data_IF_975252617801
#
_entry.id   IF_975252617801
#
_cell.length_a   1.000
_cell.length_b   1.000
_cell.length_c   1.000
_cell.angle_alpha   90.00
_cell.angle_beta   90.00
_cell.angle_gamma   90.00
#
_symmetry.space_group_name_H-M   'P 1'
#
loop_
_entity.id
_entity.type
_entity.pdbx_description
1 polymer ?
#
# COMPACT_ATOMS: atom_id res chain seq x y z
N UNK A 1 0.13 -18.27 -9.92
CA UNK A 1 -0.78 -16.74 -10.57
C UNK A 1 -1.63 -16.52 -8.91
N UNK A 2 -0.69 -15.68 -8.20
CA UNK A 2 -1.39 -15.20 -6.65
C UNK A 2 -2.73 -14.41 -7.78
N UNK A 3 -3.89 -14.78 -7.49
CA UNK A 3 -5.37 -13.73 -7.57
C UNK A 3 -5.11 -12.89 -6.24
N UNK A 4 -5.07 -11.63 -6.38
CA UNK A 4 -4.93 -10.42 -6.03
C UNK A 4 -6.32 -10.18 -5.34
N UNK A 5 -7.38 -11.41 -5.88
CA UNK A 5 -8.86 -10.98 -5.59
C UNK A 5 -8.90 -12.43 -5.40
N UNK A 6 -9.31 -12.48 -4.20
CA UNK A 6 -9.99 -13.99 -3.73
C UNK A 6 -11.33 -14.22 -4.40
N UNK A 7 -11.65 -13.44 -5.19
CA UNK A 7 -13.48 -13.99 -5.23
C UNK A 7 -13.44 -15.23 -6.21
N UNK A 8 -14.21 -15.98 -5.55
CA UNK A 8 -14.90 -17.62 -5.89
C UNK A 8 -14.99 -17.37 -7.58
N UNK A 9 -13.85 -17.58 -8.46
CA UNK A 9 -13.83 -17.08 -9.95
C UNK A 9 -15.16 -17.76 -10.34
N UNK A 10 -15.88 -18.98 -10.05
CA UNK A 10 -17.12 -19.18 -10.58
C UNK A 10 -18.66 -18.57 -9.87
N UNK A 11 -18.39 -17.77 -9.43
CA UNK A 11 -19.87 -16.81 -9.24
C UNK A 11 -19.91 -15.37 -9.74
N UNK A 12 -18.62 -14.95 -10.68
CA UNK A 12 -18.27 -14.12 -11.23
C UNK A 12 -19.13 -14.01 -12.60
N UNK A 13 -19.86 -12.71 -13.12
CA UNK A 13 -20.34 -12.84 -14.75
C UNK A 13 -19.03 -12.70 -15.49
N UNK A 14 -19.39 -13.19 -16.88
CA UNK A 14 -18.11 -13.46 -17.82
C UNK A 14 -17.20 -11.88 -18.19
N UNK A 15 -18.07 -10.23 -18.03
CA UNK A 15 -18.02 -8.98 -17.57
C UNK A 15 -16.70 -8.93 -16.28
N UNK A 16 -16.76 -9.67 -15.34
CA UNK A 16 -16.18 -9.33 -14.45
C UNK A 16 -15.29 -10.15 -14.16
N UNK A 17 -15.12 -11.80 -14.68
CA UNK A 17 -13.73 -12.54 -14.62
C UNK A 17 -12.78 -11.42 -15.81
N UNK A 18 -13.20 -10.94 -16.95
CA UNK A 18 -12.29 -10.14 -17.52
C UNK A 18 -12.03 -9.04 -17.16
N UNK A 19 -12.47 -8.13 -16.58
CA UNK A 19 -12.14 -7.32 -15.58
C UNK A 19 -10.68 -7.35 -14.23
N UNK A 20 -11.08 -8.64 -13.94
CA UNK A 20 -10.55 -9.04 -12.77
C UNK A 20 -8.55 -9.59 -13.76
N UNK A 21 -9.23 -10.06 -14.63
CA UNK A 21 -7.93 -10.77 -15.31
C UNK A 21 -7.34 -9.50 -16.26
N UNK A 22 -7.99 -7.87 -16.37
CA UNK A 22 -7.39 -6.95 -16.69
C UNK A 22 -6.56 -6.50 -15.46
N UNK A 23 -6.94 -6.30 -14.08
CA UNK A 23 -6.31 -6.19 -13.27
C UNK A 23 -5.48 -6.58 -12.71
N UNK A 24 -5.34 -8.17 -12.58
CA UNK A 24 -3.98 -9.04 -12.77
C UNK A 24 -3.07 -8.89 -13.84
N UNK A 25 -2.93 -8.78 -15.21
CA UNK A 25 -2.15 -8.25 -16.30
C UNK A 25 -1.81 -6.80 -15.62
N UNK A 26 -2.17 -5.56 -15.52
CA UNK A 26 -2.76 -4.41 -15.03
C UNK A 26 -0.80 -4.66 -13.87
N UNK A 27 -1.61 -5.68 -12.20
CA UNK A 27 -0.36 -5.43 -11.46
C UNK A 27 1.12 -6.17 -12.18
N UNK A 28 0.78 -7.25 -12.98
CA UNK A 28 1.99 -7.80 -13.56
C UNK A 28 2.62 -6.87 -14.13
N UNK A 29 2.39 -5.96 -14.92
CA UNK A 29 2.89 -5.20 -15.48
C UNK A 29 3.48 -4.33 -14.81
N UNK A 30 2.39 -3.30 -13.63
CA UNK A 30 3.19 -2.04 -13.01
C UNK A 30 3.98 -3.07 -11.98
N UNK A 31 4.20 -3.82 -11.45
CA UNK A 31 4.78 -4.44 -10.65
C UNK A 31 6.74 -4.81 -11.73
N UNK A 32 6.46 -4.79 -12.41
CA UNK A 32 8.15 -4.91 -13.54
C UNK A 32 8.64 -3.86 -14.29
N UNK A 33 7.07 -3.22 -14.65
CA UNK A 33 7.83 -1.38 -15.31
C UNK A 33 7.59 -0.44 -14.42
N UNK A 34 6.88 -0.13 -13.66
CA UNK A 34 6.27 1.01 -13.40
C UNK A 34 5.31 1.45 -13.85
N UNK A 35 4.59 2.72 -13.24
CA UNK A 35 3.57 3.30 -14.01
C UNK A 35 4.07 4.15 -15.43
N UNK A 36 4.99 4.26 -15.42
CA UNK A 36 5.80 5.27 -16.36
C UNK A 36 5.66 4.45 -17.39
N UNK A 37 6.41 3.39 -17.42
CA UNK A 37 6.88 2.43 -18.91
C UNK A 37 5.87 1.44 -18.99
N UNK A 38 4.61 1.39 -18.29
CA UNK A 38 3.67 0.38 -18.88
C UNK A 38 2.38 0.89 -19.89
N UNK A 39 2.10 -0.17 -20.92
CA UNK A 39 1.10 -0.19 -21.51
C UNK A 39 0.17 -0.76 -21.43
N UNK A 40 -1.05 -0.26 -22.44
CA UNK A 40 -2.46 -1.06 -22.28
C UNK A 40 -2.18 -2.25 -23.28
N UNK A 41 -1.51 -2.27 -23.60
CA UNK A 41 -1.46 -3.42 -25.01
C UNK A 41 -0.58 -3.87 -23.95
N UNK A 42 0.51 -4.01 -23.23
CA UNK A 42 0.90 -4.95 -22.43
C UNK A 42 0.08 -5.83 -21.37
N UNK A 43 -0.72 -4.60 -20.85
CA UNK A 43 -1.51 -5.30 -19.41
C UNK A 43 -3.11 -6.26 -20.63
N UNK A 44 -3.23 -6.12 -21.77
CA UNK A 44 -4.37 -6.58 -22.07
C UNK A 44 -3.35 -8.15 -22.99
N UNK A 45 -2.30 -7.95 -23.46
CA UNK A 45 -1.83 -9.47 -23.47
C UNK A 45 -1.11 -10.63 -22.31
N UNK A 46 -1.34 -9.55 -21.31
CA UNK A 46 -1.13 -10.25 -19.60
C UNK A 46 -2.18 -11.03 -19.25
N UNK A 47 -3.36 -10.03 -19.65
CA UNK A 47 -5.06 -10.67 -18.94
C UNK A 47 -5.30 -11.55 -20.28
N UNK A 48 -4.42 -12.17 -21.18
CA UNK A 48 -5.05 -12.98 -22.19
C UNK A 48 -6.17 -12.26 -22.97
N UNK A 49 -6.68 -11.11 -23.08
CA UNK A 49 -7.75 -10.51 -24.00
C UNK A 49 -7.11 -9.39 -25.46
N UNK A 50 -8.01 -9.41 -26.07
CA UNK A 50 -7.53 -8.00 -27.34
C UNK A 50 -7.48 -6.88 -26.97
N UNK A 51 -6.82 -6.07 -27.25
CA UNK A 51 -6.95 -4.61 -26.81
C UNK A 51 -7.86 -3.66 -27.20
N UNK A 52 -8.95 -4.21 -28.16
CA UNK A 52 -10.40 -3.25 -27.84
C UNK A 52 -10.49 -4.14 -26.66
N UNK A 53 -11.06 -5.47 -26.34
CA UNK A 53 -11.30 -6.14 -25.33
C UNK A 53 -11.25 -5.08 -23.76
N UNK A 54 -9.98 -4.81 -23.99
CA UNK A 54 -9.53 -4.06 -23.05
C UNK A 54 -10.18 -2.84 -22.54
N UNK A 55 -10.49 -1.83 -24.17
CA UNK A 55 -11.40 -0.69 -24.46
C UNK A 55 -12.77 -0.36 -23.91
N UNK A 56 -13.22 -2.05 -23.65
CA UNK A 56 -14.51 -2.15 -23.24
C UNK A 56 -14.98 -1.85 -22.06
N UNK A 57 -13.70 -1.86 -21.00
CA UNK A 57 -13.65 -2.01 -19.43
C UNK A 57 -13.09 -0.84 -19.31
N UNK A 58 -11.89 -0.16 -19.62
CA UNK A 58 -11.53 0.92 -19.27
C UNK A 58 -10.50 2.00 -20.40
N UNK A 59 -11.65 3.06 -20.29
CA UNK A 59 -11.43 4.26 -21.25
C UNK A 59 -9.65 4.45 -21.56
N UNK A 60 -8.83 4.00 -20.74
CA UNK A 60 -7.63 5.18 -20.76
C UNK A 60 -6.76 4.24 -20.21
N UNK A 61 -5.77 4.68 -20.01
CA UNK A 61 -4.59 3.90 -18.94
C UNK A 61 -4.89 4.33 -17.60
N UNK A 62 -5.19 6.00 -17.64
CA UNK A 62 -5.33 6.66 -16.08
C UNK A 62 -6.91 5.63 -15.53
N UNK A 63 -7.51 5.36 -15.80
CA UNK A 63 -9.06 4.34 -15.51
C UNK A 63 -8.43 3.34 -14.93
N UNK A 64 -7.78 2.67 -15.82
CA UNK A 64 -6.86 1.56 -14.90
C UNK A 64 -6.38 1.34 -13.99
N UNK A 65 -5.05 2.63 -13.91
CA UNK A 65 -4.24 3.28 -12.71
C UNK A 65 -5.48 3.53 -11.55
N UNK A 66 -6.16 4.17 -11.44
CA UNK A 66 -7.40 4.35 -10.72
C UNK A 66 -7.84 3.44 -10.05
N UNK A 67 -8.27 2.00 -10.99
CA UNK A 67 -8.67 1.12 -10.22
C UNK A 67 -7.80 0.52 -9.21
N UNK A 68 -6.91 0.46 -9.77
CA UNK A 68 -5.37 -0.40 -8.66
C UNK A 68 -5.16 0.15 -7.90
N UNK A 69 -4.88 1.91 -8.36
CA UNK A 69 -4.77 2.55 -6.90
C UNK A 69 -6.18 2.26 -5.57
N UNK A 70 -7.29 2.38 -6.10
CA UNK A 70 -8.36 2.08 -5.04
C UNK A 70 -8.38 0.53 -4.70
N UNK A 71 -8.16 -0.34 -5.40
CA UNK A 71 -7.76 -1.67 -4.91
C UNK A 71 -6.35 -1.93 -3.78
N UNK A 72 -5.00 -1.01 -3.63
CA UNK A 72 -4.16 -1.22 -3.19
C UNK A 72 -4.78 -0.15 -1.67
N UNK A 73 -5.53 0.72 -2.04
CA UNK A 73 -6.24 1.63 -0.97
C UNK A 73 -7.04 0.81 0.14
N UNK A 74 -7.43 0.29 -0.29
CA UNK A 74 -8.24 -1.33 0.36
C UNK A 74 -7.98 -2.34 1.04
N UNK A 75 -6.72 -2.58 0.68
CA UNK A 75 -6.19 -3.88 1.17
C UNK A 75 -5.44 -2.89 2.10
N UNK A 76 -4.69 -1.82 2.01
CA UNK A 76 -4.10 -1.02 3.19
C UNK A 76 -5.00 -0.67 3.98
N UNK A 77 -6.07 0.05 4.04
CA UNK A 77 -7.31 -0.30 5.07
C UNK A 77 -7.54 -1.13 5.80
N UNK A 78 -7.65 -1.97 5.26
CA UNK A 78 -8.04 -3.35 5.80
C UNK A 78 -7.21 -4.15 6.92
N UNK A 79 -5.69 -3.74 6.42
CA UNK A 79 -4.55 -4.06 7.01
C UNK A 79 -4.09 -3.36 8.19
N UNK A 80 -4.78 -1.99 8.20
CA UNK A 80 -4.65 -1.13 9.26
C UNK A 80 -5.43 -1.34 10.30
N UNK A 81 -6.86 -1.72 9.80
CA UNK A 81 -8.18 -1.83 10.67
C UNK A 81 -8.30 -3.16 11.58
N UNK A 82 -7.82 -4.18 11.06
CA UNK A 82 -7.54 -5.66 11.78
C UNK A 82 -6.48 -4.82 12.48
N UNK A 83 -5.53 -4.36 12.92
CA UNK A 83 -4.90 -3.68 13.84
C UNK A 83 -5.79 -2.98 14.79
N UNK A 84 -6.50 -1.92 14.25
CA UNK A 84 -7.43 -1.14 15.56
C UNK A 84 -7.96 -2.34 16.56
N UNK A 85 -8.60 -3.12 16.34
CA UNK A 85 -9.15 -3.81 17.14
C UNK A 85 -8.40 -4.22 18.23
N UNK A 86 -7.15 -4.26 17.99
CA UNK A 86 -6.18 -5.22 18.87
C UNK A 86 -5.86 -4.23 19.98
N UNK A 87 -5.52 -2.98 19.95
CA UNK A 87 -5.28 -1.83 20.72
C UNK A 87 -5.74 -0.56 20.89
N UNK A 88 -5.78 0.29 22.05
CA UNK A 88 -5.78 1.71 22.43
C UNK A 88 -5.13 2.73 22.35
N UNK A 89 -3.36 1.86 22.35
CA UNK A 89 -2.39 3.27 22.34
C UNK A 89 -2.19 3.32 21.18
N UNK A 90 -1.95 4.71 21.06
CA UNK A 90 -1.37 5.01 19.62
C UNK A 90 -0.06 4.78 19.36
N UNK A 91 1.26 4.58 19.95
CA UNK A 91 1.98 3.82 19.94
C UNK A 91 2.11 2.60 19.03
N UNK A 92 1.58 1.66 20.21
CA UNK A 92 1.35 0.20 19.76
C UNK A 92 0.59 0.06 18.28
N UNK A 93 -0.42 1.06 18.11
CA UNK A 93 -0.92 1.20 16.80
C UNK A 93 -0.15 1.54 15.64
N UNK A 94 0.65 2.71 15.91
CA UNK A 94 1.87 2.75 14.78
C UNK A 94 3.13 2.14 15.00
N UNK A 95 3.35 1.38 15.46
CA UNK A 95 4.15 0.11 15.91
C UNK A 95 3.91 -1.15 14.95
N UNK A 96 2.54 -1.43 15.43
CA UNK A 96 1.81 -2.45 14.64
C UNK A 96 1.77 -2.29 12.85
N UNK A 97 0.75 -1.41 13.08
CA UNK A 97 0.70 -0.84 11.52
C UNK A 97 1.86 -0.64 10.77
N UNK A 98 3.20 -0.18 11.09
CA UNK A 98 4.37 -0.29 10.39
C UNK A 98 4.61 -1.38 10.31
N UNK A 99 4.86 -2.31 11.01
CA UNK A 99 5.29 -3.65 11.04
C UNK A 99 4.68 -4.82 9.98
N UNK A 100 3.77 -4.99 10.14
CA UNK A 100 2.19 -5.23 9.23
C UNK A 100 2.55 -5.17 7.79
N UNK A 101 3.27 -3.58 7.41
CA UNK A 101 3.05 -2.84 6.38
C UNK A 101 4.49 -3.19 5.52
N UNK A 102 5.45 -3.11 6.21
CA UNK A 102 6.63 -3.85 5.95
C UNK A 102 6.48 -5.06 5.75
N UNK A 103 6.20 -6.13 6.14
CA UNK A 103 5.86 -7.85 6.53
C UNK A 103 4.66 -7.93 4.99
N UNK A 104 3.58 -7.52 5.03
CA UNK A 104 3.47 -7.26 3.61
C UNK A 104 3.57 -7.15 2.51
N UNK A 105 4.43 -6.21 2.08
CA UNK A 105 5.18 -5.94 1.20
C UNK A 105 6.05 -6.72 0.71
N UNK A 106 6.48 -7.62 1.75
CA UNK A 106 7.49 -8.79 1.14
C UNK A 106 7.00 -9.74 1.21
N UNK A 107 5.79 -10.10 2.12
CA UNK A 107 4.65 -11.59 2.07
C UNK A 107 4.14 -11.09 0.13
N UNK A 108 3.77 -10.26 -0.13
CA UNK A 108 3.44 -9.88 -1.59
C UNK A 108 4.39 -8.45 -2.35
N UNK A 109 5.19 -9.30 -3.05
CA UNK A 109 6.47 -8.30 -3.34
C UNK A 109 5.89 -7.44 -4.62
N UNK A 110 4.96 -8.29 -5.52
CA UNK A 110 4.42 -7.09 -6.42
C UNK A 110 3.14 -6.07 -5.86
N UNK A 111 2.25 -6.28 -4.54
CA UNK A 111 1.88 -5.13 -3.83
C UNK A 111 2.77 -4.09 -3.67
N UNK A 112 3.83 -4.64 -2.38
CA UNK A 112 5.12 -3.78 -2.13
C UNK A 112 5.85 -2.84 -3.33
N UNK A 113 5.83 -2.63 -4.66
CA UNK A 113 6.50 -2.68 -5.61
C UNK A 113 5.47 -1.38 -5.99
N UNK A 114 4.22 -1.82 -6.75
CA UNK A 114 3.65 -1.15 -6.81
C UNK A 114 2.89 0.58 -6.08
N UNK A 115 2.57 -0.47 -4.31
CA UNK A 115 2.91 0.66 -3.43
C UNK A 115 3.61 1.49 -3.74
N UNK A 116 5.07 1.22 -3.67
CA UNK A 116 5.92 2.30 -3.14
C UNK A 116 5.79 3.35 -4.23
N UNK A 117 5.66 2.81 -6.18
CA UNK A 117 5.08 3.82 -7.10
C UNK A 117 3.44 4.17 -6.71
N UNK A 118 2.49 3.70 -6.40
CA UNK A 118 1.24 5.08 -6.52
C UNK A 118 1.71 5.22 -5.22
N UNK A 119 2.30 5.19 -4.55
CA UNK A 119 2.62 6.46 -3.23
C UNK A 119 2.81 7.74 -3.98
N UNK A 120 4.08 7.92 -4.77
CA UNK A 120 4.80 8.94 -4.89
C UNK A 120 3.69 9.70 -6.38
N UNK A 121 2.64 8.82 -7.06
CA UNK A 121 2.02 9.18 -8.35
C UNK A 121 0.41 9.20 -8.39
N UNK A 122 0.06 8.65 -6.72
CA UNK A 122 -1.65 8.92 -6.89
C UNK A 122 -1.63 9.66 -5.55
N UNK A 123 -2.00 10.48 -5.45
CA UNK A 123 -2.98 11.18 -3.98
C UNK A 123 -3.89 10.54 -3.74
N UNK A 124 -4.50 9.50 -3.87
CA UNK A 124 -5.86 8.84 -3.26
C UNK A 124 -4.67 7.89 -2.05
N UNK A 125 -3.79 7.27 -2.56
CA UNK A 125 -3.02 6.26 -1.84
C UNK A 125 -2.08 7.18 -0.59
N UNK A 126 -1.64 8.33 -1.01
CA UNK A 126 -1.35 8.60 -0.28
C UNK A 126 -1.80 9.73 1.26
N UNK A 127 -2.81 9.73 0.47
CA UNK A 127 -4.54 10.16 1.35
C UNK A 127 -4.56 9.81 2.59
N UNK A 128 -4.80 8.18 2.16
CA UNK A 128 -5.25 7.25 2.91
C UNK A 128 -4.10 6.82 3.96
N UNK A 129 -3.00 6.95 3.07
CA UNK A 129 -1.74 6.54 4.39
C UNK A 129 -1.74 7.54 5.29
N UNK A 130 -1.85 8.51 4.63
CA UNK A 130 -1.53 10.06 5.77
C UNK A 130 -2.73 10.00 6.87
N UNK A 131 -3.94 9.26 6.65
CA UNK A 131 -5.16 9.13 7.07
C UNK A 131 -4.97 9.21 8.59
N UNK A 132 -4.70 8.09 8.40
CA UNK A 132 -4.50 6.62 9.76
C UNK A 132 -3.27 7.54 10.78
N UNK A 133 -2.05 7.37 9.94
CA UNK A 133 -0.74 8.30 10.79
C UNK A 133 -0.64 9.38 11.14
N UNK A 134 -1.85 9.98 10.79
CA UNK A 134 -1.81 11.54 11.17
C UNK A 134 -2.91 11.66 12.49
N UNK A 135 -4.21 10.82 12.33
CA UNK A 135 -5.16 10.66 13.29
C UNK A 135 -4.51 10.17 14.57
N UNK A 136 -3.45 9.12 14.52
CA UNK A 136 -2.85 8.09 15.70
C UNK A 136 -1.76 8.61 16.61
N UNK A 137 -0.89 10.25 15.46
CA UNK A 137 0.11 10.73 16.15
C UNK A 137 -0.70 12.42 16.41
N UNK A 138 -2.10 12.73 16.45
CA UNK A 138 -2.96 13.69 17.17
C UNK A 138 -3.40 12.95 18.26
N UNK A 139 -3.47 11.47 18.17
CA UNK A 139 -4.08 11.18 19.86
C UNK A 139 -3.61 10.98 20.58
N UNK A 140 -2.30 10.60 20.48
CA UNK A 140 -0.99 10.40 21.00
C UNK A 140 -0.59 11.70 21.78
N UNK A 141 -0.19 12.83 20.75
CA UNK A 141 -0.32 14.40 21.41
C UNK A 141 -1.02 14.40 22.41
N UNK A 142 -2.47 14.34 22.39
CA UNK A 142 -3.43 15.08 23.03
C UNK A 142 -3.29 14.00 23.82
N UNK A 143 -2.96 12.85 24.77
CA UNK A 143 -3.05 12.08 25.40
C UNK A 143 -1.52 12.31 26.14
N UNK A 144 -0.54 12.99 25.50
CA UNK A 144 1.09 12.92 25.74
C UNK A 144 1.58 11.87 26.57
N UNK A 145 1.70 11.05 25.42
CA UNK A 145 2.48 9.42 25.02
C UNK A 145 3.56 10.57 24.13
N UNK A 146 3.07 11.07 23.04
CA UNK A 146 4.06 11.62 22.38
C UNK A 146 4.69 13.37 23.11
N UNK A 147 5.64 13.47 22.82
CA UNK A 147 6.25 14.89 23.23
C UNK A 147 7.15 15.85 22.37
N UNK A 148 5.77 15.78 21.10
CA UNK A 148 6.22 17.07 19.84
C UNK A 148 5.02 17.52 19.89
N UNK A 149 5.11 18.59 19.22
CA UNK A 149 3.88 19.35 18.62
C UNK A 149 3.66 18.49 17.29
N UNK A 150 2.43 18.55 17.22
CA UNK A 150 1.77 18.28 15.75
C UNK A 150 2.74 19.50 14.48
N UNK A 151 2.99 18.16 13.56
CA UNK A 151 4.11 19.00 12.46
C UNK A 151 4.04 18.19 11.28
N UNK A 152 3.45 18.18 9.76
CA UNK A 152 3.46 17.74 8.89
C UNK A 152 4.64 16.98 7.92
N UNK A 153 5.66 18.29 8.48
CA UNK A 153 7.18 17.49 7.97
C UNK A 153 7.61 16.32 9.24
N UNK A 154 7.16 16.01 10.23
CA UNK A 154 7.58 14.64 11.07
C UNK A 154 6.51 13.60 10.71
N UNK A 155 5.56 13.94 10.16
CA UNK A 155 4.70 12.65 9.52
C UNK A 155 5.22 12.35 8.10
N UNK A 156 5.37 12.97 7.78
CA UNK A 156 6.98 12.71 5.83
C UNK A 156 7.44 12.30 6.50
N UNK A 157 8.53 12.41 7.49
CA UNK A 157 10.03 11.61 7.56
C UNK A 157 9.32 10.54 8.47
N UNK A 158 8.90 9.85 9.00
CA UNK A 158 7.48 8.86 9.63
C UNK A 158 7.52 8.01 7.76
N UNK A 159 6.72 8.83 6.84
CA UNK A 159 6.51 7.84 5.64
C UNK A 159 8.08 7.17 4.96
N UNK A 160 8.73 8.59 4.75
CA UNK A 160 9.83 8.13 4.27
C UNK A 160 10.85 7.00 4.83
N UNK A 161 10.66 6.81 6.26
CA UNK A 161 11.50 5.57 7.31
C UNK A 161 10.35 4.52 6.74
N UNK A 162 9.40 4.43 6.78
CA UNK A 162 8.25 2.68 6.51
C UNK A 162 8.87 2.72 4.76
N UNK A 163 8.44 3.72 4.07
CA UNK A 163 9.14 3.66 2.27
C UNK A 163 10.31 3.16 2.30
N UNK A 164 11.38 3.76 3.31
CA UNK A 164 12.80 3.20 2.70
C UNK A 164 13.06 1.85 3.28
N UNK A 165 12.39 1.32 4.70
CA UNK A 165 12.17 0.05 5.01
C UNK A 165 11.47 -0.92 3.83
N UNK A 166 10.39 -0.77 3.28
CA UNK A 166 9.79 -1.49 2.19
C UNK A 166 10.97 -1.64 1.54
N UNK A 167 11.47 -0.30 0.69
CA UNK A 167 12.54 -0.67 -0.59
C UNK A 167 13.54 -1.70 -0.05
N UNK A 168 14.51 -1.93 1.18
CA UNK A 168 15.23 -2.58 1.47
C UNK A 168 14.62 -3.91 1.63
N UNK A 169 13.65 -4.02 2.17
CA UNK A 169 12.81 -5.33 2.60
C UNK A 169 12.73 -5.93 1.01
N UNK A 170 12.67 -5.62 0.35
CA UNK A 170 11.88 -6.17 -1.17
C UNK A 170 13.29 -6.30 -1.77
N UNK A 171 14.58 -5.40 -1.70
CA UNK A 171 15.48 -5.77 -2.11
C UNK A 171 16.30 -6.86 -1.65
N UNK A 172 16.69 -7.26 -0.54
CA UNK A 172 17.45 -7.96 0.77
C UNK A 172 16.47 -8.50 1.17
N UNK A 173 15.22 -9.10 1.21
CA UNK A 173 14.47 -10.28 1.65
C UNK A 173 14.19 -9.48 3.08
N UNK A 174 13.24 -9.95 4.11
CA UNK A 174 13.01 -10.24 4.78
C UNK A 174 13.78 -10.06 6.44
N UNK A 175 13.92 -8.68 6.88
CA UNK A 175 15.01 -8.96 8.25
C UNK A 175 14.26 -8.22 9.12
N UNK A 176 13.84 -8.53 10.66
CA UNK A 176 13.51 -8.30 11.84
C UNK A 176 14.08 -6.97 12.36
N UNK A 177 15.64 -7.08 11.70
CA UNK A 177 15.95 -5.69 12.90
C UNK A 177 16.05 -4.40 12.29
N UNK A 178 15.71 -5.04 10.77
CA UNK A 178 15.23 -3.21 9.74
C UNK A 178 14.16 -2.90 10.42
N UNK A 179 12.90 -3.55 10.48
CA UNK A 179 11.62 -3.71 11.43
C UNK A 179 11.78 -2.61 12.19
N UNK A 180 12.63 -3.15 13.44
CA UNK A 180 12.74 -2.81 14.70
C UNK A 180 13.03 -1.34 14.99
N UNK A 181 14.40 -1.35 14.41
CA UNK A 181 15.65 0.02 13.58
C UNK A 181 13.97 0.73 13.10
N UNK A 182 13.67 0.96 12.72
CA UNK A 182 12.17 1.41 11.53
C UNK A 182 10.94 2.18 12.80
N UNK A 183 10.86 1.45 13.52
CA UNK A 183 9.53 1.61 14.80
C UNK A 183 10.25 2.30 15.79
N UNK A 184 11.67 2.25 15.88
CA UNK A 184 12.25 3.13 17.04
C UNK A 184 12.62 4.23 16.77
N UNK A 185 13.33 4.43 15.71
CA UNK A 185 13.63 5.47 14.60
C UNK A 185 12.23 6.72 14.86
N UNK A 186 10.98 6.00 14.30
CA UNK A 186 9.37 6.58 14.49
C UNK A 186 9.25 6.87 15.83
N UNK A 187 9.24 6.21 16.85
CA UNK A 187 9.17 6.65 18.82
C UNK A 187 10.20 7.26 19.23
N UNK A 188 11.60 7.57 18.38
CA UNK A 188 12.21 8.50 18.65
C UNK A 188 11.94 10.28 17.87
N UNK A 189 11.51 10.22 16.79
CA UNK A 189 10.73 11.31 15.95
C UNK A 189 9.53 11.33 16.82
N UNK A 190 8.90 10.81 17.33
CA UNK A 190 7.34 11.28 18.03
C UNK A 190 7.95 11.78 19.54
N UNK A 191 9.05 11.60 19.98
CA UNK A 191 9.53 11.53 21.45
C UNK A 191 8.73 10.72 22.32
N UNK A 192 8.16 9.30 22.12
CA UNK A 192 7.45 8.44 22.77
C UNK A 192 8.65 8.23 24.13
N UNK A 193 7.60 8.16 25.36
CA UNK A 193 8.03 8.49 26.57
C UNK A 193 7.19 6.97 27.17
N UNK A 194 7.31 5.90 27.44
CA UNK A 194 6.71 4.66 28.23
C UNK A 194 6.76 4.94 29.34
#
# INVERSE_FOLDING_TARGET
MNNFFQSKPNLLSKKDRTRAAIIDGAIDVLSKKGFQNSSIKEMAEKAGIANGTFYNHYKDRKSIFDEVGKLIAIELTKTIEEDESNTKDPAQKIINSTKRFIERSVQVPDWGIIFLEAYDYMPVIRNEVLKYLVQDIKKGIKIKVFKVSYDVFVVEQIIVLILHAIRKQLKNGYDNKIVDKTTSAIMQLLKYKK
#
